data_IF_506067913004
#
_entry.id   IF_506067913004
#
_cell.length_a   1.000
_cell.length_b   1.000
_cell.length_c   1.000
_cell.angle_alpha   90.00
_cell.angle_beta   90.00
_cell.angle_gamma   90.00
#
_symmetry.space_group_name_H-M   'P 1'
#
loop_
_entity.id
_entity.type
_entity.pdbx_description
1 polymer ?
#
# COMPACT_ATOMS: atom_id res chain seq x y z
N UNK A 1 -6.10 49.68 5.97
CA UNK A 1 -6.51 48.98 4.47
C UNK A 1 -6.19 47.67 4.53
N UNK A 2 -6.41 46.85 4.64
CA UNK A 2 -5.70 45.10 4.67
C UNK A 2 -4.90 45.03 3.29
N UNK A 3 -3.45 44.95 3.58
CA UNK A 3 -2.57 44.63 2.93
C UNK A 3 -2.94 43.91 2.09
N UNK A 4 -2.79 43.61 0.83
CA UNK A 4 -3.34 42.33 0.14
C UNK A 4 -2.56 42.07 -0.09
N UNK A 5 -1.64 40.46 -0.21
CA UNK A 5 -0.10 39.66 -0.31
C UNK A 5 -0.40 40.13 -1.70
N UNK A 6 0.73 39.93 -2.39
CA UNK A 6 0.95 39.31 -3.87
C UNK A 6 0.40 37.84 -4.23
N UNK A 7 0.10 37.21 -3.34
CA UNK A 7 -0.46 35.60 -3.94
C UNK A 7 -2.25 35.99 -3.88
N UNK A 8 -2.60 36.54 -2.74
CA UNK A 8 -3.97 37.02 -2.89
C UNK A 8 -4.37 38.05 -4.29
N UNK A 9 -3.53 38.94 -4.15
CA UNK A 9 -3.76 39.78 -5.71
C UNK A 9 -3.61 38.68 -6.94
N UNK A 10 -2.54 37.93 -7.28
CA UNK A 10 -2.78 37.21 -8.08
C UNK A 10 -3.91 36.05 -8.47
N UNK A 11 -4.47 35.56 -7.46
CA UNK A 11 -5.54 34.94 -6.87
C UNK A 11 -6.93 35.66 -7.47
N UNK A 12 -7.12 36.84 -6.96
CA UNK A 12 -8.33 37.77 -7.26
C UNK A 12 -8.02 38.08 -8.91
N UNK A 13 -7.02 38.40 -9.50
CA UNK A 13 -6.49 38.86 -10.68
C UNK A 13 -7.18 37.38 -11.83
N UNK A 14 -6.50 36.26 -11.30
CA UNK A 14 -6.82 35.34 -12.20
C UNK A 14 -8.82 34.56 -12.24
N UNK A 15 -9.37 35.17 -10.96
CA UNK A 15 -10.83 35.18 -11.11
C UNK A 15 -11.55 36.31 -11.99
N UNK A 16 -11.31 37.47 -11.70
CA UNK A 16 -11.87 38.47 -12.00
C UNK A 16 -11.20 39.26 -13.06
N UNK A 17 -10.10 38.70 -13.51
CA UNK A 17 -9.18 39.38 -14.85
C UNK A 17 -9.75 41.39 -14.49
N UNK A 18 -10.08 42.21 -15.74
CA UNK A 18 -10.12 43.34 -15.41
C UNK A 18 -11.06 43.76 -14.35
N UNK A 19 -11.94 43.34 -13.99
CA UNK A 19 -12.85 44.08 -12.57
C UNK A 19 -11.85 43.92 -11.83
N UNK A 20 -10.65 43.44 -11.47
CA UNK A 20 -10.19 43.08 -10.47
C UNK A 20 -9.40 44.59 -10.15
N UNK A 21 -8.89 45.50 -11.26
CA UNK A 21 -7.94 46.80 -11.40
C UNK A 21 -9.42 47.92 -11.26
N UNK A 22 -10.53 47.41 -11.62
CA UNK A 22 -12.17 48.67 -11.48
C UNK A 22 -12.31 48.94 -10.45
N UNK A 23 -12.28 47.77 -9.46
CA UNK A 23 -13.06 47.55 -7.50
C UNK A 23 -12.16 47.15 -6.92
N UNK A 24 -11.15 48.74 -6.38
CA UNK A 24 -10.01 48.11 -5.15
C UNK A 24 -10.28 47.71 -4.11
N UNK A 25 -11.68 48.25 -4.11
CA UNK A 25 -12.20 48.63 -2.89
C UNK A 25 -13.60 46.81 -2.57
N UNK A 26 -13.03 46.34 -3.41
CA UNK A 26 -13.99 45.11 -3.65
C UNK A 26 -13.44 43.92 -3.02
N UNK A 27 -11.81 43.99 -2.87
CA UNK A 27 -10.53 42.79 -3.33
C UNK A 27 -10.89 42.31 -1.97
N UNK A 28 -11.27 42.74 -0.68
CA UNK A 28 -11.54 41.53 0.31
C UNK A 28 -12.77 40.81 -0.11
N UNK A 29 -14.06 41.39 -0.99
CA UNK A 29 -14.84 40.57 -0.92
C UNK A 29 -14.24 39.36 -2.21
N UNK A 30 -14.14 40.16 -3.25
CA UNK A 30 -12.77 39.01 -4.82
C UNK A 30 -12.39 37.82 -3.90
N UNK A 31 -11.74 38.78 -2.85
CA UNK A 31 -11.02 37.42 -2.37
C UNK A 31 -11.56 36.57 -1.42
N UNK A 32 -12.66 36.23 -1.00
CA UNK A 32 -13.05 35.36 -0.45
C UNK A 32 -13.79 34.36 -1.44
N UNK A 33 -14.59 35.02 -2.20
CA UNK A 33 -15.03 34.70 -3.55
C UNK A 33 -14.14 33.62 -4.76
N UNK A 34 -13.17 34.25 -4.50
CA UNK A 34 -11.93 33.83 -5.39
C UNK A 34 -11.26 32.28 -4.40
N UNK A 35 -11.28 32.39 -3.24
CA UNK A 35 -10.87 31.03 -2.24
C UNK A 35 -11.85 29.94 -2.44
N UNK A 36 -13.14 30.21 -2.64
CA UNK A 36 -14.14 29.46 -3.00
C UNK A 36 -14.24 29.04 -3.80
N UNK A 37 -14.17 29.28 -4.63
CA UNK A 37 -14.08 28.79 -6.16
C UNK A 37 -13.28 27.79 -6.44
N UNK A 38 -11.52 28.47 -5.64
CA UNK A 38 -10.43 27.08 -5.76
C UNK A 38 -10.67 25.78 -5.22
N UNK A 39 -11.63 26.28 -4.02
CA UNK A 39 -11.61 24.96 -2.95
C UNK A 39 -13.16 24.24 -3.64
N UNK A 40 -14.12 24.98 -4.39
CA UNK A 40 -14.97 24.21 -5.51
C UNK A 40 -14.37 23.28 -6.22
N UNK A 41 -13.16 23.93 -6.98
CA UNK A 41 -12.57 23.43 -8.19
C UNK A 41 -11.90 21.81 -7.65
N UNK A 42 -10.93 22.14 -6.65
CA UNK A 42 -10.63 21.19 -5.76
C UNK A 42 -11.54 20.19 -5.55
N UNK A 43 -12.17 20.28 -4.85
CA UNK A 43 -13.82 19.19 -4.24
C UNK A 43 -14.21 18.38 -5.63
N UNK A 44 -14.37 19.20 -7.19
CA UNK A 44 -14.89 18.21 -7.60
C UNK A 44 -13.81 17.68 -8.63
N UNK A 45 -12.72 17.74 -8.34
CA UNK A 45 -11.52 16.85 -8.63
C UNK A 45 -11.16 17.33 -10.08
N UNK A 46 -11.75 18.62 -10.79
CA UNK A 46 -11.25 19.60 -11.59
C UNK A 46 -9.56 20.49 -11.17
N UNK A 47 -9.65 20.71 -10.16
CA UNK A 47 -7.75 21.06 -9.39
C UNK A 47 -7.46 20.05 -8.29
N UNK A 48 -6.21 19.94 -8.78
CA UNK A 48 -5.16 18.78 -8.06
C UNK A 48 -4.89 19.74 -6.75
N UNK A 49 -4.74 18.60 -5.77
CA UNK A 49 -4.48 19.57 -4.28
C UNK A 49 -3.56 20.21 -4.45
N UNK A 50 -2.35 19.80 -4.81
CA UNK A 50 -0.95 20.26 -4.86
C UNK A 50 -1.69 22.22 -5.27
N UNK A 51 -2.30 21.92 -6.35
CA UNK A 51 -2.15 23.43 -7.41
C UNK A 51 -3.65 24.19 -6.78
N UNK A 52 -4.37 23.78 -6.00
CA UNK A 52 -5.52 24.44 -5.00
C UNK A 52 -4.47 25.14 -3.80
N UNK A 53 -3.27 24.10 -2.96
CA UNK A 53 -2.90 24.45 -2.11
C UNK A 53 -2.22 25.53 -2.22
N UNK A 54 -1.62 25.53 -3.35
CA UNK A 54 -0.67 26.74 -4.00
C UNK A 54 -1.41 28.13 -4.21
N UNK A 55 -1.95 27.78 -4.89
CA UNK A 55 -3.11 28.75 -5.35
C UNK A 55 -4.00 29.65 -4.18
N UNK A 56 -4.10 28.97 -2.79
CA UNK A 56 -4.54 29.55 -1.78
C UNK A 56 -3.69 30.20 -0.70
N UNK A 57 -2.37 30.02 -0.92
CA UNK A 57 -1.31 29.94 -0.33
C UNK A 57 -0.92 29.31 1.16
N UNK A 58 -1.40 28.19 1.12
CA UNK A 58 -1.90 27.43 2.11
C UNK A 58 -0.32 26.15 2.35
N UNK A 59 0.06 25.85 3.16
CA UNK A 59 1.67 25.72 3.49
C UNK A 59 1.24 24.31 2.67
N UNK A 60 0.50 23.14 2.82
CA UNK A 60 0.24 21.90 2.49
C UNK A 60 -1.01 21.34 2.70
N UNK A 61 -0.96 20.13 2.30
CA UNK A 61 -2.74 19.41 1.97
C UNK A 61 -3.51 19.62 2.97
N UNK A 62 -2.91 19.22 4.75
CA UNK A 62 -4.07 19.48 5.64
C UNK A 62 -4.46 20.77 5.69
N UNK A 63 -4.00 21.77 5.58
CA UNK A 63 -4.37 22.95 5.69
C UNK A 63 -5.86 23.21 4.58
N UNK A 64 -5.36 22.65 3.04
CA UNK A 64 -6.01 22.25 2.12
C UNK A 64 -7.38 21.77 2.62
N UNK A 65 -7.02 20.62 3.37
CA UNK A 65 -8.48 19.93 3.84
C UNK A 65 -9.47 20.52 5.02
N UNK A 66 -8.48 21.25 5.69
CA UNK A 66 -9.16 22.24 6.70
C UNK A 66 -9.89 23.05 6.28
N UNK A 67 -9.09 24.02 5.37
CA UNK A 67 -10.22 24.79 4.63
C UNK A 67 -11.77 24.60 3.38
N UNK A 68 -11.13 23.35 2.91
CA UNK A 68 -12.49 22.69 2.73
C UNK A 68 -13.84 21.84 3.77
N UNK A 69 -13.44 21.51 5.10
CA UNK A 69 -14.06 21.29 5.86
C UNK A 69 -14.68 22.55 6.65
N UNK A 70 -13.95 23.59 6.38
CA UNK A 70 -14.10 25.02 7.15
C UNK A 70 -15.61 25.59 6.00
N UNK A 71 -15.32 25.35 4.39
CA UNK A 71 -15.94 25.32 3.71
C UNK A 71 -17.15 25.08 3.39
N UNK A 72 -17.85 23.87 4.19
CA UNK A 72 -18.50 22.63 4.20
C UNK A 72 -18.68 21.97 2.67
N UNK A 73 -17.26 21.85 1.85
CA UNK A 73 -17.01 21.36 0.59
C UNK A 73 -16.82 19.72 1.38
N UNK A 74 -16.98 18.81 0.35
CA UNK A 74 -16.79 17.31 0.22
C UNK A 74 -15.33 17.69 -0.25
N UNK A 75 -14.56 16.06 0.77
CA UNK A 75 -12.73 15.79 0.46
C UNK A 75 -13.01 15.84 -0.89
N UNK A 76 -11.63 15.72 -1.77
CA UNK A 76 -11.36 15.94 -2.68
C UNK A 76 -11.05 14.15 -3.17
N UNK A 77 -11.91 13.64 -3.56
CA UNK A 77 -11.84 12.20 -4.07
C UNK A 77 -10.55 11.86 -5.07
N UNK A 78 -10.05 10.94 -5.09
CA UNK A 78 -8.90 10.33 -5.58
C UNK A 78 -9.57 9.83 -7.05
N UNK A 79 -8.76 9.71 -8.31
CA UNK A 79 -8.89 9.14 -9.46
C UNK A 79 -9.43 8.22 -9.30
N UNK A 80 -10.20 7.72 -10.27
CA UNK A 80 -11.08 6.36 -10.48
C UNK A 80 -9.75 5.32 -10.46
N UNK A 81 -8.89 5.69 -11.41
CA UNK A 81 -7.89 4.81 -11.69
C UNK A 81 -6.59 4.20 -10.60
N UNK A 82 -6.62 5.47 -9.59
CA UNK A 82 -5.85 5.22 -8.48
C UNK A 82 -6.64 4.31 -7.64
N UNK A 83 -8.59 4.89 -7.88
CA UNK A 83 -8.96 3.88 -6.63
C UNK A 83 -8.98 2.19 -6.97
N UNK A 84 -8.77 1.89 -8.20
CA UNK A 84 -8.89 1.03 -8.66
C UNK A 84 -7.31 0.22 -8.79
N UNK A 85 -6.28 1.18 -8.98
CA UNK A 85 -4.92 0.28 -8.72
C UNK A 85 -4.88 0.15 -7.28
N UNK A 86 -5.36 1.08 -6.06
CA UNK A 86 -4.96 0.36 -4.22
C UNK A 86 -6.00 -0.57 -4.26
N UNK A 87 -7.60 -0.38 -4.63
CA UNK A 87 -8.19 -2.04 -4.82
C UNK A 87 -7.78 -2.89 -5.07
N UNK A 88 -6.83 -2.76 -6.55
CA UNK A 88 -6.34 -4.00 -6.59
C UNK A 88 -5.11 -4.66 -5.55
N UNK A 89 -4.30 -3.38 -5.16
CA UNK A 89 -3.04 -3.88 -3.98
C UNK A 89 -3.48 -4.26 -3.70
N UNK A 90 -4.60 -3.97 -2.89
CA UNK A 90 -5.24 -4.65 -1.38
C UNK A 90 -5.53 -5.74 -1.78
N UNK A 91 -6.45 -6.09 -2.83
CA UNK A 91 -6.91 -7.66 -2.91
C UNK A 91 -5.03 -8.17 -3.56
N UNK A 92 -4.67 -7.89 -3.37
CA UNK A 92 -3.37 -8.88 -3.56
C UNK A 92 -2.71 -8.95 -2.16
N UNK A 93 -2.38 -7.91 -1.41
CA UNK A 93 -1.77 -7.85 -0.39
C UNK A 93 -2.41 -8.92 0.87
N UNK A 94 -3.82 -8.81 0.54
CA UNK A 94 -5.04 -9.77 1.35
C UNK A 94 -4.46 -11.18 0.56
N UNK A 95 -4.20 -11.66 -0.64
CA UNK A 95 -4.20 -12.74 -0.49
C UNK A 95 -2.91 -13.62 -0.15
N UNK A 96 -1.98 -12.81 -0.49
CA UNK A 96 -0.57 -13.32 0.11
C UNK A 96 -0.65 -13.34 1.41
N UNK A 97 -1.37 -12.32 2.48
CA UNK A 97 -0.92 -12.91 3.69
C UNK A 97 -2.21 -14.03 3.71
N UNK A 98 -3.04 -14.51 3.85
CA UNK A 98 -3.57 -15.22 3.62
C UNK A 98 -2.95 -16.65 3.30
N UNK A 99 -2.69 -16.51 2.05
CA UNK A 99 -1.49 -17.82 1.67
C UNK A 99 -0.38 -17.86 2.92
N UNK A 100 0.05 -16.79 2.97
CA UNK A 100 1.47 -17.30 4.10
C UNK A 100 1.02 -17.07 5.24
N UNK A 101 -0.23 -16.91 6.25
CA UNK A 101 -1.24 -17.94 7.25
C UNK A 101 -1.23 -19.11 6.97
N UNK A 102 -1.61 -19.61 5.73
CA UNK A 102 -1.82 -21.12 5.61
C UNK A 102 -0.57 -21.77 5.76
N UNK A 103 0.26 -21.56 5.32
CA UNK A 103 1.89 -22.21 4.90
C UNK A 103 2.29 -22.16 6.55
N UNK A 104 2.41 -20.84 7.25
CA UNK A 104 3.11 -20.69 8.78
C UNK A 104 2.33 -21.87 9.69
N UNK A 105 0.85 -22.36 9.38
CA UNK A 105 -0.25 -22.60 10.23
C UNK A 105 0.76 -24.67 9.79
N UNK A 106 0.77 -24.65 8.49
CA UNK A 106 1.54 -26.29 8.48
C UNK A 106 2.47 -26.28 8.49
N UNK A 107 3.65 -25.22 8.48
CA UNK A 107 5.11 -25.30 9.15
C UNK A 107 4.75 -25.96 11.29
N UNK A 108 4.10 -25.19 11.40
CA UNK A 108 3.51 -25.29 12.59
C UNK A 108 3.31 -26.07 13.65
N UNK A 109 2.12 -27.14 12.52
CA UNK A 109 1.61 -28.72 12.68
C UNK A 109 2.80 -29.73 12.39
N UNK A 110 3.53 -29.15 11.15
CA UNK A 110 4.36 -30.15 11.07
C UNK A 110 5.56 -30.60 12.41
N UNK A 111 6.00 -29.20 12.98
CA UNK A 111 7.13 -28.96 13.97
C UNK A 111 6.32 -29.40 15.24
N UNK A 112 5.12 -29.52 15.49
CA UNK A 112 4.29 -29.81 16.69
C UNK A 112 4.16 -31.55 16.26
N UNK A 113 4.28 -31.76 15.18
CA UNK A 113 4.16 -33.59 14.71
C UNK A 113 5.30 -33.71 14.99
N UNK A 114 6.46 -33.58 15.05
CA UNK A 114 7.89 -34.02 15.23
C UNK A 114 7.99 -34.02 16.40
N UNK A 115 7.38 -32.91 17.07
CA UNK A 115 7.69 -32.92 18.85
C UNK A 115 6.28 -34.09 19.67
N UNK A 116 5.44 -34.65 18.43
CA UNK A 116 4.42 -35.56 18.86
C UNK A 116 5.05 -36.89 19.11
N UNK A 117 5.91 -37.23 17.61
CA UNK A 117 6.00 -38.40 17.21
C UNK A 117 7.21 -38.31 18.03
N UNK A 118 7.29 -39.74 19.12
CA UNK A 118 7.87 -40.76 20.00
C UNK A 118 9.24 -40.85 19.12
N UNK A 119 10.46 -40.22 19.58
CA UNK A 119 11.05 -40.34 18.99
C UNK A 119 11.52 -42.14 18.47
N UNK A 120 11.57 -42.39 17.45
CA UNK A 120 11.78 -43.86 17.29
C UNK A 120 13.15 -44.35 17.38
N UNK A 121 13.74 -44.75 18.31
CA UNK A 121 14.94 -44.36 19.11
C UNK A 121 15.83 -45.11 17.93
N UNK A 122 17.17 -44.51 17.79
CA UNK A 122 18.08 -45.27 17.08
C UNK A 122 18.15 -46.70 17.01
N UNK A 123 18.25 -47.52 17.93
CA UNK A 123 17.94 -48.69 18.00
C UNK A 123 16.74 -49.29 17.50
N UNK A 124 15.66 -48.80 17.24
CA UNK A 124 14.50 -49.65 16.76
C UNK A 124 14.54 -48.95 15.24
N UNK A 125 15.33 -48.11 14.61
CA UNK A 125 15.45 -48.15 13.32
C UNK A 125 16.47 -49.22 13.01
N UNK A 126 17.56 -49.23 13.76
CA UNK A 126 18.35 -50.13 13.44
C UNK A 126 18.39 -51.80 13.21
N UNK A 127 17.34 -51.79 14.55
CA UNK A 127 16.91 -52.97 14.37
C UNK A 127 16.19 -53.89 12.95
N UNK A 128 15.25 -52.67 12.54
CA UNK A 128 14.48 -52.55 11.36
C UNK A 128 15.49 -52.60 10.00
N UNK A 129 16.66 -51.89 10.40
CA UNK A 129 17.57 -52.03 9.19
C UNK A 129 18.68 -53.63 8.91
N UNK A 130 18.03 -54.11 10.40
CA UNK A 130 19.46 -55.39 10.70
C UNK A 130 18.48 -56.58 9.89
N UNK A 131 16.69 -56.40 10.23
CA UNK A 131 16.41 -57.41 9.77
C UNK A 131 15.84 -57.30 8.19
N UNK A 132 16.24 -56.35 7.41
CA UNK A 132 16.33 -55.97 6.05
C UNK A 132 17.00 -56.96 5.62
N UNK A 133 18.24 -56.59 6.28
CA UNK A 133 20.11 -57.12 5.74
C UNK A 133 19.57 -58.56 6.07
N UNK A 134 19.12 -58.95 7.41
CA UNK A 134 19.68 -60.31 7.41
C UNK A 134 18.16 -61.09 6.56
N UNK A 135 17.35 -60.50 5.78
CA UNK A 135 16.06 -61.06 4.66
C UNK A 135 16.49 -61.36 2.98
N UNK A 136 17.95 -60.67 3.10
CA UNK A 136 18.77 -60.63 2.18
C UNK A 136 19.24 -61.98 1.53
N UNK A 137 19.17 -62.66 1.09
CA UNK A 137 19.96 -64.49 1.09
C UNK A 137 21.23 -64.11 0.69
N UNK A 138 22.40 -64.55 1.20
CA UNK A 138 23.54 -64.48 0.75
C UNK A 138 24.17 -65.20 -0.31
N UNK A 139 24.18 -63.72 -0.96
CA UNK A 139 24.60 -64.03 -2.97
C UNK A 139 25.81 -64.40 -2.67
N UNK A 140 26.30 -65.50 -3.57
CA UNK A 140 27.47 -66.34 -3.40
C UNK A 140 28.09 -64.98 -4.41
N UNK A 141 29.65 -65.09 -4.08
CA UNK A 141 29.92 -64.37 -5.06
C UNK A 141 30.06 -63.89 -6.41
N UNK A 142 29.59 -63.58 -7.38
CA UNK A 142 29.44 -63.25 -8.98
C UNK A 142 30.79 -64.11 -9.48
N UNK A 143 30.82 -65.02 -9.86
CA UNK A 143 32.42 -65.14 -10.30
C UNK A 143 33.47 -64.70 -11.55
N UNK A 144 32.43 -63.37 -11.68
CA UNK A 144 33.32 -61.96 -12.55
C UNK A 144 34.04 -61.23 -11.52
N UNK A 145 34.39 -61.61 -10.33
CA UNK A 145 35.14 -61.15 -9.22
C UNK A 145 36.56 -61.22 -8.92
N UNK A 146 37.17 -62.21 -9.89
CA UNK A 146 38.50 -62.69 -10.34
C UNK A 146 38.93 -62.03 -11.29
N UNK A 147 39.69 -60.57 -10.72
CA UNK A 147 40.71 -59.58 -11.44
C UNK A 147 41.71 -60.37 -11.31
N UNK A 148 42.17 -60.95 -13.07
CA UNK A 148 43.64 -61.04 -13.86
C UNK A 148 44.73 -60.82 -12.75
N UNK A 149 45.51 -61.52 -12.52
CA UNK A 149 46.88 -61.36 -12.07
C UNK A 149 47.75 -60.47 -13.00
#
# INVERSE_FOLDING_TARGET
MTEITDTDWQLIRSVFGDIAYEEPHNHAAMLKVARIMVLEQCSRGELSRRLAAEKLGLRDTADLLVALGDAGLPMPQPPEDEVKEQTATFARLFRENREARAEAKLVAEGLAQLDRDESVGIDTVLAKARAILDRVPDVPPDPGDELPG
#
